data_IF_997696909795
#
_entry.id   IF_997696909795
#
_cell.length_a   1.000
_cell.length_b   1.000
_cell.length_c   1.000
_cell.angle_alpha   90.00
_cell.angle_beta   90.00
_cell.angle_gamma   90.00
#
_symmetry.space_group_name_H-M   'P 1'
#
loop_
_entity.id
_entity.type
_entity.pdbx_description
1 polymer ?
#
# COMPACT_ATOMS: atom_id res chain seq x y z
N UNK A 1 -15.71 -20.09 -31.47
CA UNK A 1 -15.11 -20.76 -30.21
C UNK A 1 -14.89 -18.99 -29.54
N UNK A 2 -14.30 -19.27 -27.88
CA UNK A 2 -13.90 -18.05 -27.37
C UNK A 2 -12.82 -18.90 -26.26
N UNK A 3 -11.27 -18.40 -26.50
CA UNK A 3 -10.42 -19.41 -25.21
C UNK A 3 -10.17 -17.83 -24.69
N UNK A 4 -10.31 -18.07 -23.38
CA UNK A 4 -9.66 -17.62 -22.35
C UNK A 4 -8.41 -17.39 -22.65
N UNK A 5 -7.47 -16.38 -22.24
CA UNK A 5 -6.20 -15.65 -22.39
C UNK A 5 -6.31 -15.81 -20.48
N UNK A 6 -5.29 -16.94 -20.14
CA UNK A 6 -5.57 -16.55 -18.53
C UNK A 6 -3.97 -16.36 -18.52
N UNK A 7 -4.17 -14.65 -18.25
CA UNK A 7 -2.65 -13.81 -17.20
C UNK A 7 -2.42 -14.61 -16.82
N UNK A 8 -1.64 -15.03 -15.73
CA UNK A 8 -1.05 -14.36 -14.44
C UNK A 8 -1.15 -12.98 -13.69
N UNK A 9 -1.97 -12.83 -12.57
CA UNK A 9 -2.25 -11.50 -11.86
C UNK A 9 -0.90 -10.99 -11.71
N UNK A 10 -0.47 -9.77 -12.22
CA UNK A 10 0.68 -9.33 -11.99
C UNK A 10 0.18 -7.85 -11.04
N UNK A 11 1.75 -8.00 -9.98
CA UNK A 11 1.26 -6.95 -9.07
C UNK A 11 2.19 -5.99 -8.19
N UNK A 12 1.96 -4.92 -8.55
CA UNK A 12 3.18 -4.04 -8.08
C UNK A 12 3.11 -4.35 -6.44
N UNK A 13 4.96 -4.74 -5.76
CA UNK A 13 5.19 -4.97 -5.01
C UNK A 13 5.71 -3.29 -4.00
N UNK A 14 4.93 -2.82 -2.82
CA UNK A 14 5.41 -1.33 -2.08
C UNK A 14 5.46 -2.03 -0.75
N UNK A 15 6.45 -1.23 -0.42
CA UNK A 15 7.25 -1.00 0.91
C UNK A 15 7.22 1.04 1.48
N UNK A 16 5.97 0.66 2.25
CA UNK A 16 4.99 1.29 2.75
C UNK A 16 5.60 1.79 3.75
N UNK A 17 5.88 3.40 3.31
CA UNK A 17 6.36 3.99 4.89
C UNK A 17 5.60 5.65 5.19
N UNK A 18 4.75 5.50 5.62
CA UNK A 18 4.11 6.71 6.24
C UNK A 18 4.86 7.99 6.20
N UNK A 19 5.09 8.90 5.48
CA UNK A 19 5.36 10.32 5.78
C UNK A 19 4.51 11.14 6.22
N UNK A 20 4.99 12.04 7.41
CA UNK A 20 4.41 13.47 7.92
C UNK A 20 3.57 14.37 6.90
N UNK A 21 2.39 14.55 7.06
CA UNK A 21 2.12 15.95 6.38
C UNK A 21 1.75 17.21 7.54
N UNK A 22 2.07 18.10 6.81
CA UNK A 22 1.79 19.26 7.79
C UNK A 22 0.30 19.81 7.99
N UNK A 23 -0.08 19.83 9.08
CA UNK A 23 -1.24 19.83 9.42
C UNK A 23 -1.52 21.39 10.24
N UNK A 24 -0.85 21.92 11.13
CA UNK A 24 -1.19 22.76 11.84
C UNK A 24 0.79 23.61 12.17
N UNK A 25 0.72 24.43 12.80
CA UNK A 25 1.92 25.05 13.39
C UNK A 25 3.21 24.13 13.76
N UNK A 26 3.85 23.70 13.38
CA UNK A 26 4.81 22.65 13.91
C UNK A 26 4.22 21.32 14.51
N UNK A 27 2.92 20.55 14.15
CA UNK A 27 2.26 19.84 14.42
C UNK A 27 2.09 19.34 12.91
N UNK A 28 2.10 18.00 12.84
CA UNK A 28 2.34 17.20 11.70
C UNK A 28 2.00 15.82 11.80
N UNK A 29 0.63 15.71 11.09
CA UNK A 29 0.38 14.46 11.40
C UNK A 29 0.59 13.05 9.95
N UNK A 30 0.53 11.85 10.23
CA UNK A 30 0.82 10.78 9.71
C UNK A 30 -0.33 9.48 9.70
N UNK A 31 -0.33 9.06 8.39
CA UNK A 31 -1.16 8.19 8.82
C UNK A 31 -0.55 7.02 8.98
N UNK A 32 -1.34 5.90 10.18
CA UNK A 32 -0.95 4.53 10.85
C UNK A 32 -0.84 3.62 9.77
N UNK A 33 -0.15 3.09 9.48
CA UNK A 33 0.59 2.31 8.22
C UNK A 33 0.35 0.36 9.35
N UNK A 34 -0.89 -0.37 8.48
CA UNK A 34 -0.83 -1.75 9.48
C UNK A 34 0.32 -2.56 8.95
N UNK A 35 0.12 -2.72 7.47
CA UNK A 35 0.94 -3.47 6.16
C UNK A 35 2.18 -2.63 6.03
N UNK A 36 3.24 -3.13 6.30
CA UNK A 36 4.41 -2.60 5.34
C UNK A 36 4.82 -2.94 4.27
N UNK A 37 4.28 -4.49 3.40
CA UNK A 37 4.31 -4.52 2.35
C UNK A 37 3.10 -5.46 2.18
N UNK A 38 2.98 -4.52 0.82
CA UNK A 38 2.00 -4.87 -0.05
C UNK A 38 2.23 -5.15 -1.82
N UNK A 39 0.99 -6.30 -2.09
CA UNK A 39 1.34 -6.29 -3.31
C UNK A 39 0.03 -6.08 -4.02
N UNK A 40 -0.11 -4.74 -4.92
CA UNK A 40 -1.38 -4.16 -5.19
C UNK A 40 -1.42 -4.43 -6.73
N UNK A 41 -2.63 -4.98 -7.58
CA UNK A 41 -2.86 -4.57 -9.00
C UNK A 41 -4.14 -3.84 -9.12
N UNK A 42 -3.66 -2.56 -9.44
CA UNK A 42 -4.54 -1.40 -9.74
C UNK A 42 -5.43 -1.56 -10.60
N UNK A 43 -5.72 -2.32 -11.36
CA UNK A 43 -6.29 -2.80 -13.01
C UNK A 43 -7.37 -3.18 -12.05
N UNK A 44 -7.28 -4.15 -11.67
CA UNK A 44 -7.98 -5.09 -11.27
C UNK A 44 -8.57 -4.88 -9.84
N UNK A 45 -8.04 -3.68 -9.20
CA UNK A 45 -8.47 -3.40 -7.43
C UNK A 45 -8.38 -4.35 -6.70
N UNK A 46 -7.33 -5.46 -7.19
CA UNK A 46 -7.12 -6.62 -6.08
C UNK A 46 -5.70 -6.06 -5.16
N UNK A 47 -5.70 -6.78 -3.98
CA UNK A 47 -4.36 -6.34 -3.00
C UNK A 47 -4.14 -7.94 -2.32
N UNK A 48 -2.70 -8.23 -1.76
CA UNK A 48 -2.66 -9.31 -0.68
C UNK A 48 -1.69 -8.49 -0.04
N UNK A 49 -1.22 -9.03 1.11
CA UNK A 49 -0.56 -8.85 1.97
C UNK A 49 0.25 -9.17 1.99
N UNK A 50 1.75 -8.91 2.14
CA UNK A 50 3.10 -9.76 2.12
C UNK A 50 3.71 -9.85 3.29
N UNK A 51 4.45 -10.62 3.77
CA UNK A 51 5.55 -10.52 4.63
C UNK A 51 6.90 -11.02 3.97
N UNK A 52 7.61 -10.23 4.78
CA UNK A 52 9.13 -10.29 4.30
C UNK A 52 9.61 -11.90 4.08
N UNK A 53 8.94 -12.86 4.57
CA UNK A 53 9.24 -14.48 3.99
C UNK A 53 8.63 -15.08 2.95
N UNK A 54 7.25 -14.40 2.75
CA UNK A 54 6.44 -14.81 1.49
C UNK A 54 7.28 -14.03 0.20
N UNK A 55 8.44 -13.14 0.35
CA UNK A 55 9.11 -12.71 -0.90
C UNK A 55 10.54 -13.64 -0.59
N UNK A 56 11.00 -13.85 0.13
CA UNK A 56 11.84 -15.11 0.36
C UNK A 56 11.98 -16.10 -0.08
N UNK A 57 10.36 -16.71 -0.35
CA UNK A 57 9.89 -17.99 -1.04
C UNK A 57 9.85 -17.82 -2.05
N UNK A 58 9.61 -16.95 -2.63
CA UNK A 58 9.91 -16.54 -4.16
C UNK A 58 10.89 -16.35 -5.04
N UNK A 59 10.94 -16.89 -6.49
CA UNK A 59 11.87 -16.86 -7.18
C UNK A 59 12.30 -15.49 -8.08
N UNK A 60 12.92 -14.83 -7.63
CA UNK A 60 13.36 -12.95 -7.75
C UNK A 60 14.40 -13.41 -9.73
N UNK A 61 13.82 -12.91 -10.52
CA UNK A 61 13.99 -13.08 -11.97
C UNK A 61 14.48 -11.15 -12.29
N UNK A 62 15.48 -10.33 -12.01
CA UNK A 62 15.80 -9.18 -12.57
C UNK A 62 14.60 -8.35 -12.16
N UNK A 63 13.42 -8.32 -10.98
CA UNK A 63 13.21 -7.48 -10.16
C UNK A 63 11.75 -7.91 -10.23
N UNK A 64 11.28 -9.28 -11.12
CA UNK A 64 10.31 -9.82 -10.86
C UNK A 64 10.32 -11.15 -9.72
N UNK A 65 9.23 -11.01 -8.93
CA UNK A 65 9.09 -12.16 -8.03
C UNK A 65 7.54 -13.45 -8.79
N UNK A 66 8.11 -14.27 -9.07
CA UNK A 66 7.58 -15.87 -8.89
C UNK A 66 7.06 -15.99 -7.84
N UNK A 67 5.85 -16.24 -7.45
CA UNK A 67 5.43 -16.54 -6.30
C UNK A 67 4.36 -17.99 -6.26
N UNK A 68 4.58 -18.47 -5.58
CA UNK A 68 2.98 -19.86 -5.95
C UNK A 68 2.26 -19.17 -4.75
N UNK A 69 0.73 -19.43 -5.76
CA UNK A 69 -0.52 -18.50 -5.24
C UNK A 69 -0.90 -19.55 -3.80
N UNK A 70 -0.01 -18.64 -2.46
CA UNK A 70 -0.27 -19.20 -1.15
C UNK A 70 -1.16 -18.06 -0.52
N UNK A 71 -0.73 -17.05 -0.85
CA UNK A 71 -1.47 -15.99 -0.27
C UNK A 71 -2.77 -15.89 -0.88
N UNK A 72 -3.80 -15.04 -0.02
CA UNK A 72 -5.24 -14.72 -0.06
C UNK A 72 -5.34 -13.32 -0.75
N UNK A 73 -5.82 -13.35 -1.65
CA UNK A 73 -6.18 -12.39 -2.64
C UNK A 73 -7.11 -11.36 -2.17
N UNK A 74 -7.32 -10.29 -2.05
CA UNK A 74 -8.62 -9.04 -1.40
C UNK A 74 -8.97 -8.04 -2.17
N UNK A 75 -10.30 -7.82 -2.28
CA UNK A 75 -10.49 -7.04 -3.21
C UNK A 75 -10.46 -5.19 -2.67
N UNK A 76 -10.14 -4.47 -3.36
CA UNK A 76 -10.28 -3.21 -2.40
C UNK A 76 -11.40 -2.76 -2.34
N UNK A 77 -11.92 -2.40 -1.26
CA UNK A 77 -13.31 -1.91 -0.53
C UNK A 77 -13.44 -0.91 0.50
N UNK A 78 -14.64 -0.29 1.01
CA UNK A 78 -14.62 0.74 2.21
C UNK A 78 -13.66 0.24 3.55
N UNK A 79 -13.60 -1.14 3.98
CA UNK A 79 -12.56 -1.52 4.91
C UNK A 79 -11.52 -1.94 4.47
N UNK A 80 -11.24 -1.61 3.21
CA UNK A 80 -9.44 -1.97 2.48
C UNK A 80 -8.54 -1.12 3.74
N UNK A 81 -7.05 -1.96 4.26
CA UNK A 81 -6.18 -0.96 4.91
C UNK A 81 -5.60 0.22 4.18
N UNK A 82 -5.79 1.59 4.94
CA UNK A 82 -5.40 3.06 4.62
C UNK A 82 -4.10 2.93 3.74
N UNK A 83 -3.58 2.32 3.59
CA UNK A 83 -2.08 1.70 2.85
C UNK A 83 -2.57 1.90 1.30
N UNK A 84 -3.46 0.69 1.10
CA UNK A 84 -3.67 0.38 -0.30
C UNK A 84 -4.42 1.59 -0.37
N UNK A 85 -5.63 1.58 0.20
CA UNK A 85 -6.55 3.01 -0.35
C UNK A 85 -5.95 4.01 -0.72
N UNK A 86 -4.84 5.05 -0.44
CA UNK A 86 -4.08 6.13 -0.56
C UNK A 86 -3.48 5.20 -1.61
N UNK A 87 -2.86 4.67 -1.85
CA UNK A 87 -2.45 3.92 -3.41
C UNK A 87 -2.93 4.07 -4.43
N UNK A 88 -4.35 3.44 -4.33
CA UNK A 88 -5.52 2.67 -5.17
C UNK A 88 -6.21 4.00 -5.25
N UNK A 89 -7.05 4.88 -4.57
CA UNK A 89 -7.79 5.80 -4.74
C UNK A 89 -6.85 7.35 -4.85
N UNK A 90 -7.60 7.81 -5.11
CA UNK A 90 -7.02 9.40 -5.63
C UNK A 90 -7.61 10.31 -4.73
N UNK A 91 -8.88 10.43 -4.24
CA UNK A 91 -9.75 11.23 -3.48
C UNK A 91 -10.42 10.73 -2.34
N UNK A 92 -10.78 11.33 -1.08
CA UNK A 92 -11.72 10.87 -0.12
C UNK A 92 -10.91 9.82 0.70
N UNK A 93 -9.82 9.46 1.02
CA UNK A 93 -8.73 8.70 1.69
C UNK A 93 -8.94 9.16 3.22
N UNK A 94 -9.15 10.35 3.56
CA UNK A 94 -9.20 10.61 5.20
C UNK A 94 -10.47 9.85 5.52
N UNK A 95 -11.77 9.66 5.72
CA UNK A 95 -12.43 9.04 6.37
C UNK A 95 -12.28 7.69 6.23
N UNK A 96 -12.02 7.25 7.80
CA UNK A 96 -11.78 5.81 8.03
C UNK A 96 -10.70 5.62 8.15
N UNK A 97 -9.47 6.50 8.45
CA UNK A 97 -7.79 6.29 8.70
C UNK A 97 -7.07 6.68 9.92
N UNK A 98 -7.00 5.73 10.25
CA UNK A 98 -6.04 6.54 11.80
C UNK A 98 -5.20 7.31 11.81
N UNK A 99 -5.06 8.47 11.80
CA UNK A 99 -4.15 9.41 11.99
C UNK A 99 -3.45 9.93 13.61
N UNK A 100 -2.34 9.70 13.42
CA UNK A 100 -1.55 9.82 14.64
C UNK A 100 -0.61 11.28 14.29
N UNK A 101 -0.14 12.12 15.77
CA UNK A 101 0.19 13.46 15.68
C UNK A 101 1.66 13.51 15.97
N UNK A 102 2.16 14.06 15.25
CA UNK A 102 3.91 14.69 15.93
C UNK A 102 3.96 15.79 16.14
N UNK A 103 4.29 16.70 17.47
CA UNK A 103 4.73 18.01 17.25
C UNK A 103 6.49 18.25 17.10
N UNK A 104 6.78 18.94 15.96
CA UNK A 104 8.12 19.42 16.14
C UNK A 104 8.31 20.23 17.10
N UNK A 105 9.79 20.77 17.42
CA UNK A 105 10.17 22.10 18.15
C UNK A 105 10.35 22.94 17.26
N UNK A 106 10.92 22.78 15.87
CA UNK A 106 10.91 23.46 15.44
C UNK A 106 11.00 23.09 13.35
N UNK A 107 10.47 23.46 12.81
CA UNK A 107 9.97 23.24 11.27
C UNK A 107 11.05 24.19 10.41
N UNK A 108 11.96 23.03 10.34
CA UNK A 108 12.62 23.98 9.45
C UNK A 108 12.32 24.01 7.75
N UNK A 109 11.32 23.57 7.47
CA UNK A 109 11.15 23.31 5.73
C UNK A 109 9.87 22.63 5.51
N UNK A 110 8.94 23.50 4.74
CA UNK A 110 7.71 22.73 4.36
C UNK A 110 7.29 22.84 3.04
N UNK A 111 7.24 21.33 2.32
CA UNK A 111 7.18 21.34 0.70
C UNK A 111 5.34 22.25 0.54
N UNK A 112 5.35 23.25 0.05
CA UNK A 112 4.15 23.57 -0.53
C UNK A 112 3.30 22.93 -1.48
#
# INVERSE_FOLDING_TARGET
LKFPIITQPMFDVLNVIPLPTFNDENKFMYTEITNRLTAINKETRIYLILTKQDLDECINNNSIYLCEKNQSIYHVSENTPCEIKIYTQRQKYHENCNVDHMIATRTIWLTL
#
